data_IF_613087070982
#
_entry.id   IF_613087070982
#
_cell.length_a   1.000
_cell.length_b   1.000
_cell.length_c   1.000
_cell.angle_alpha   90.00
_cell.angle_beta   90.00
_cell.angle_gamma   90.00
#
_symmetry.space_group_name_H-M   'P 1'
#
loop_
_entity.id
_entity.type
_entity.pdbx_description
1 polymer ?
#
# COMPACT_ATOMS: atom_id res chain seq x y z
N UNK A 1 -10.65 6.29 20.26
CA UNK A 1 -10.94 6.85 18.94
C UNK A 1 -10.63 5.87 18.33
N UNK A 2 -11.55 5.10 17.05
CA UNK A 2 -11.16 4.21 16.35
C UNK A 2 -10.34 5.04 15.43
N UNK A 3 -9.13 4.30 14.87
CA UNK A 3 -8.24 4.75 13.62
C UNK A 3 -8.85 4.34 12.71
N UNK A 4 -8.15 4.85 11.25
CA UNK A 4 -8.70 4.05 10.05
C UNK A 4 -7.73 3.28 9.53
N UNK A 5 -8.03 2.15 8.34
CA UNK A 5 -7.32 1.00 8.17
C UNK A 5 -5.52 1.80 7.71
N UNK A 6 -5.74 2.91 7.33
CA UNK A 6 -4.42 3.52 7.19
C UNK A 6 -3.52 4.03 8.24
N UNK A 7 -4.08 4.06 9.34
CA UNK A 7 -3.44 4.39 10.96
C UNK A 7 -3.10 3.35 11.57
N UNK A 8 -3.64 1.76 11.16
CA UNK A 8 -3.02 0.88 11.48
C UNK A 8 -1.57 0.25 10.31
N UNK A 9 -2.17 0.78 9.00
CA UNK A 9 -1.16 0.06 7.72
C UNK A 9 0.46 1.12 7.73
N UNK A 10 0.17 2.42 7.75
CA UNK A 10 1.32 3.50 7.58
C UNK A 10 2.13 3.16 8.57
N UNK A 11 2.34 2.95 10.12
CA UNK A 11 3.06 2.84 10.78
C UNK A 11 4.55 1.39 10.66
N UNK A 12 3.35 0.45 10.17
CA UNK A 12 3.93 -0.81 10.03
C UNK A 12 5.01 -0.68 8.08
N UNK A 13 4.71 -0.05 7.55
CA UNK A 13 5.06 -0.01 6.17
C UNK A 13 6.52 0.96 6.27
N UNK A 14 6.31 2.07 7.44
CA UNK A 14 7.61 2.77 7.90
C UNK A 14 8.52 2.32 8.55
N UNK A 15 8.10 1.37 9.20
CA UNK A 15 9.07 0.35 9.89
C UNK A 15 9.92 -0.09 9.07
N UNK A 16 8.85 -1.07 8.34
CA UNK A 16 9.68 -1.63 7.46
C UNK A 16 11.09 -1.54 6.54
N UNK A 17 10.24 0.14 5.75
CA UNK A 17 11.59 0.87 5.55
C UNK A 17 12.66 1.08 6.05
N UNK A 18 12.12 1.74 6.91
CA UNK A 18 13.47 1.89 8.08
C UNK A 18 14.43 0.91 8.54
N UNK A 19 13.99 0.05 8.78
CA UNK A 19 14.69 -1.78 8.97
C UNK A 19 15.11 -2.17 7.63
N UNK A 20 14.81 -2.13 6.56
CA UNK A 20 15.57 -2.27 5.17
C UNK A 20 16.88 -1.29 4.96
N UNK A 21 16.25 0.02 5.20
CA UNK A 21 17.59 1.18 4.48
C UNK A 21 18.48 0.85 5.47
N UNK A 22 18.61 0.16 6.85
CA UNK A 22 19.43 0.10 7.86
C UNK A 22 20.42 -0.88 7.53
N UNK A 23 19.49 -2.19 6.96
CA UNK A 23 19.78 -3.33 6.39
C UNK A 23 20.57 -3.39 5.03
N UNK A 24 20.56 -1.78 4.20
CA UNK A 24 20.89 -1.42 2.77
C UNK A 24 20.12 -2.23 1.84
N UNK A 25 19.57 -2.53 2.16
CA UNK A 25 18.61 -2.87 1.10
C UNK A 25 18.04 -1.45 0.51
N UNK A 26 17.60 -1.34 -1.20
CA UNK A 26 16.50 -0.60 -1.80
C UNK A 26 15.09 -0.20 -1.37
N UNK A 27 14.72 1.22 -1.21
CA UNK A 27 13.07 1.62 -0.87
C UNK A 27 12.91 0.53 -1.99
N UNK A 28 12.77 0.17 -3.27
CA UNK A 28 12.13 -0.03 -4.55
C UNK A 28 12.26 -1.71 -4.09
N UNK A 29 13.26 -1.98 -3.61
CA UNK A 29 12.98 -3.62 -3.44
C UNK A 29 11.83 -3.95 -2.02
N UNK A 30 11.65 -2.70 -1.39
CA UNK A 30 11.07 -3.36 -0.30
C UNK A 30 9.41 -2.78 -0.57
N UNK A 31 8.99 -1.61 -1.83
CA UNK A 31 8.19 -1.62 -2.12
C UNK A 31 7.47 -2.54 -3.50
N UNK A 32 8.46 -3.13 -3.71
CA UNK A 32 7.69 -4.15 -5.10
C UNK A 32 7.31 -5.75 -3.61
N UNK A 33 7.93 -5.45 -2.87
CA UNK A 33 7.48 -7.01 -1.61
C UNK A 33 6.05 -6.75 -0.97
N UNK A 34 6.26 -5.11 -0.96
CA UNK A 34 4.53 -4.62 -0.23
C UNK A 34 3.31 -5.27 -0.88
N UNK A 35 3.96 -5.03 -2.27
CA UNK A 35 2.79 -4.90 -3.95
C UNK A 35 2.48 -6.53 -3.92
N UNK A 36 3.57 -7.55 -3.63
CA UNK A 36 3.44 -9.28 -3.76
C UNK A 36 2.32 -9.19 -2.84
N UNK A 37 2.91 -8.84 -1.39
CA UNK A 37 1.61 -9.11 -0.51
C UNK A 37 0.37 -8.96 -0.71
N UNK A 38 0.55 -7.41 -0.77
CA UNK A 38 -1.03 -6.93 -1.58
C UNK A 38 -1.85 -7.57 -2.84
N UNK A 39 -1.09 -7.92 -3.05
CA UNK A 39 -1.87 -8.86 -4.59
C UNK A 39 -1.95 -10.29 -3.91
N UNK A 40 -1.52 -10.87 -3.39
CA UNK A 40 -1.93 -12.07 -2.52
C UNK A 40 -2.20 -12.33 -1.69
N UNK A 41 -2.74 -11.00 -0.90
CA UNK A 41 -4.20 -10.96 0.27
C UNK A 41 -5.16 -10.73 -0.83
N UNK A 42 -5.49 -9.59 -2.17
CA UNK A 42 -6.54 -9.77 -2.80
C UNK A 42 -6.88 -10.46 -3.79
N UNK A 43 -6.03 -11.59 -4.18
CA UNK A 43 -6.44 -12.66 -4.90
C UNK A 43 -7.29 -13.61 -3.66
N UNK A 44 -7.38 -13.82 -2.63
CA UNK A 44 -7.87 -14.28 -1.85
C UNK A 44 -9.71 -14.13 -2.30
N UNK A 45 -10.26 -12.57 -2.77
CA UNK A 45 -11.75 -11.91 -2.74
C UNK A 45 -11.36 -11.71 -4.03
N UNK A 46 -10.76 -11.42 -4.57
CA UNK A 46 -10.53 -9.94 -6.25
C UNK A 46 -10.51 -11.50 -7.31
N UNK A 47 -11.18 -10.77 -8.88
CA UNK A 47 -10.45 -11.70 -9.64
C UNK A 47 -8.84 -10.63 -9.99
N UNK A 48 -7.40 -11.46 -11.10
CA UNK A 48 -6.62 -10.96 -11.40
C UNK A 48 -7.23 -9.67 -12.52
N UNK A 49 -8.48 -9.55 -13.17
CA UNK A 49 -8.69 -8.21 -13.66
C UNK A 49 -9.16 -7.33 -12.57
N UNK A 50 -9.92 -7.21 -11.57
CA UNK A 50 -10.19 -6.53 -10.70
C UNK A 50 -8.54 -5.40 -9.71
N UNK A 51 -7.77 -6.62 -9.66
CA UNK A 51 -6.54 -6.24 -9.15
C UNK A 51 -6.13 -5.54 -10.19
N UNK A 52 -5.66 -5.46 -11.58
CA UNK A 52 -5.21 -5.17 -12.67
C UNK A 52 -6.15 -3.61 -12.64
N UNK A 53 -6.98 -3.27 -12.79
CA UNK A 53 -8.28 -2.37 -12.74
C UNK A 53 -7.80 -1.47 -11.39
N UNK A 54 -7.98 -1.88 -10.20
CA UNK A 54 -7.86 -1.18 -9.10
C UNK A 54 -6.25 -0.54 -9.18
N UNK A 55 -4.76 -1.47 -9.81
CA UNK A 55 -3.37 -0.97 -9.64
C UNK A 55 -3.71 -0.05 -10.62
N UNK A 56 -4.06 -0.03 -11.72
CA UNK A 56 -4.16 1.12 -12.95
C UNK A 56 -4.86 2.39 -12.02
N UNK A 57 -6.03 2.49 -11.53
CA UNK A 57 -6.97 3.67 -11.38
C UNK A 57 -5.53 4.15 -9.56
N UNK A 58 -4.90 3.32 -9.10
CA UNK A 58 -4.54 4.05 -8.06
C UNK A 58 -3.08 4.84 -8.24
N UNK A 59 -2.70 4.21 -9.46
CA UNK A 59 -1.65 4.71 -9.72
C UNK A 59 -1.91 5.87 -10.76
N UNK A 60 -2.54 6.22 -11.23
CA UNK A 60 -3.33 7.58 -11.94
C UNK A 60 -3.67 8.03 -10.74
N UNK A 61 -3.87 8.09 -9.61
CA UNK A 61 -4.91 8.70 -8.83
C UNK A 61 -4.11 9.10 -7.52
N UNK A 62 -2.95 8.46 -6.82
CA UNK A 62 -2.77 8.42 -5.83
C UNK A 62 -1.89 9.97 -5.81
N UNK A 63 -2.38 10.84 -4.56
CA UNK A 63 -2.03 12.42 -4.79
C UNK A 63 -0.71 12.15 -3.77
N UNK A 64 0.67 12.24 -3.99
CA UNK A 64 1.82 12.39 -3.38
C UNK A 64 2.01 13.45 -2.05
N UNK A 65 0.94 14.38 -1.98
CA UNK A 65 0.06 15.14 -0.68
C UNK A 65 -0.59 15.24 -0.26
N UNK A 66 -1.62 14.41 -1.03
CA UNK A 66 -2.89 14.38 -0.76
C UNK A 66 -3.42 13.31 0.41
N UNK A 67 -3.72 14.47 1.64
CA UNK A 67 -4.43 13.51 3.03
C UNK A 67 -5.76 13.76 2.52
N UNK A 68 -6.06 11.88 1.74
CA UNK A 68 -7.43 11.40 1.57
C UNK A 68 -8.17 11.27 3.01
N UNK A 69 -9.16 12.16 3.13
CA UNK A 69 -10.29 12.47 3.29
C UNK A 69 -10.63 11.29 2.31
N UNK A 70 -10.72 9.90 3.39
CA UNK A 70 -11.89 9.26 2.56
C UNK A 70 -13.05 9.32 3.13
N UNK A 71 -13.97 10.24 2.13
CA UNK A 71 -15.14 10.86 2.65
C UNK A 71 -15.92 10.75 1.55
N UNK A 72 -16.30 9.20 0.78
CA UNK A 72 -17.58 9.33 0.26
C UNK A 72 -19.03 8.80 1.13
N UNK A 73 -19.85 9.31 1.38
CA UNK A 73 -21.15 8.68 2.46
C UNK A 73 -21.44 6.82 1.63
#
# INVERSE_FOLDING_TARGET
MAGTARDIVTPHLEAAIAEAEAAKYDADVVGRLFLEKAIQLFRTVRSNEDIAAELISSAENIDPDGDYMFMRP
#
